data_IF_468287781319
#
_entry.id   IF_468287781319
#
_cell.length_a   1.000
_cell.length_b   1.000
_cell.length_c   1.000
_cell.angle_alpha   90.00
_cell.angle_beta   90.00
_cell.angle_gamma   90.00
#
_symmetry.space_group_name_H-M   'P 1'
#
loop_
_entity.id
_entity.type
_entity.pdbx_description
1 polymer ?
#
# COMPACT_ATOMS: atom_id res chain seq x y z
N UNK A 1 -3.44 -41.82 6.93
CA UNK A 1 -3.16 -40.11 5.93
C UNK A 1 -5.24 -40.03 5.58
N UNK A 2 -5.12 -38.91 5.81
CA UNK A 2 -7.19 -38.72 5.81
C UNK A 2 -6.99 -38.30 4.55
N UNK A 3 -8.31 -38.13 3.94
CA UNK A 3 -8.74 -37.35 2.77
C UNK A 3 -9.77 -36.20 3.17
N UNK A 4 -9.59 -35.01 2.24
CA UNK A 4 -10.62 -34.46 2.65
C UNK A 4 -11.18 -33.46 1.19
N UNK A 5 -12.07 -33.30 0.89
CA UNK A 5 -12.65 -32.89 -0.36
C UNK A 5 -13.50 -31.63 0.24
N UNK A 6 -13.24 -30.42 -0.52
CA UNK A 6 -13.36 -29.24 -0.95
C UNK A 6 -14.00 -28.90 -2.30
N UNK A 7 -15.59 -28.66 -2.29
CA UNK A 7 -16.36 -28.13 -3.50
C UNK A 7 -16.60 -26.50 -3.40
N UNK A 8 -16.12 -25.85 -4.47
CA UNK A 8 -16.18 -24.40 -4.16
C UNK A 8 -17.40 -24.43 -5.34
N UNK A 9 -18.40 -23.64 -3.96
CA UNK A 9 -19.77 -22.72 -4.60
C UNK A 9 -19.60 -21.76 -5.25
N UNK A 10 -20.28 -21.36 -5.86
CA UNK A 10 -20.43 -19.61 -6.12
C UNK A 10 -19.07 -18.79 -6.33
N UNK A 11 -18.41 -19.42 -6.63
CA UNK A 11 -16.84 -18.69 -6.64
C UNK A 11 -15.79 -19.53 -8.40
N UNK A 12 -15.54 -18.18 -9.05
CA UNK A 12 -14.72 -19.08 -10.25
C UNK A 12 -13.28 -19.69 -9.77
N UNK A 13 -13.51 -21.18 -10.03
CA UNK A 13 -12.25 -21.69 -9.31
C UNK A 13 -11.38 -21.62 -10.07
N UNK A 14 -11.32 -20.75 -11.72
CA UNK A 14 -9.88 -20.54 -12.38
C UNK A 14 -9.41 -18.93 -11.86
N UNK A 15 -9.98 -18.34 -11.15
CA UNK A 15 -9.40 -17.77 -10.53
C UNK A 15 -8.48 -17.91 -9.43
N UNK A 16 -8.83 -19.19 -8.64
CA UNK A 16 -7.83 -19.81 -7.14
C UNK A 16 -6.59 -20.64 -8.37
N UNK A 17 -7.21 -21.01 -9.28
CA UNK A 17 -6.16 -21.99 -10.72
C UNK A 17 -5.12 -20.96 -10.85
N UNK A 18 -5.54 -20.34 -11.80
CA UNK A 18 -5.08 -19.50 -12.90
C UNK A 18 -4.87 -20.07 -13.67
N UNK A 19 -4.04 -19.54 -14.96
CA UNK A 19 -3.52 -19.41 -16.21
C UNK A 19 -2.89 -21.20 -15.91
N UNK A 20 -2.92 -21.94 -16.47
CA UNK A 20 -2.32 -23.60 -16.61
C UNK A 20 -1.84 -23.85 -15.10
N UNK A 21 -3.33 -23.65 -14.10
CA UNK A 21 -2.95 -23.88 -12.36
C UNK A 21 -1.59 -23.40 -11.79
N UNK A 22 -0.39 -22.09 -12.52
CA UNK A 22 0.01 -21.55 -12.36
C UNK A 22 -0.20 -21.06 -10.10
N UNK A 23 -1.06 -20.29 -10.33
CA UNK A 23 -1.56 -19.95 -8.77
C UNK A 23 -1.93 -21.06 -7.89
N UNK A 24 -2.58 -22.36 -7.91
CA UNK A 24 -2.70 -23.09 -7.42
C UNK A 24 -1.10 -24.19 -6.99
N UNK A 25 -0.41 -24.21 -8.00
CA UNK A 25 0.97 -24.39 -7.67
C UNK A 25 2.07 -24.11 -6.72
N UNK A 26 2.04 -22.23 -7.32
CA UNK A 26 2.47 -21.80 -6.01
C UNK A 26 1.74 -21.86 -4.66
N UNK A 27 0.58 -21.96 -4.72
CA UNK A 27 0.05 -22.44 -3.05
C UNK A 27 -0.05 -24.01 -2.52
N UNK A 28 0.54 -24.72 -3.98
CA UNK A 28 1.01 -26.13 -3.10
C UNK A 28 2.55 -25.90 -2.42
N UNK A 29 3.14 -25.30 -3.17
CA UNK A 29 4.68 -25.18 -2.51
C UNK A 29 4.62 -24.54 -1.18
N UNK A 30 3.38 -23.86 -0.24
CA UNK A 30 3.36 -23.45 1.04
C UNK A 30 2.93 -24.44 1.47
N UNK A 31 2.20 -25.49 1.11
CA UNK A 31 1.67 -26.94 1.87
C UNK A 31 2.88 -27.99 1.40
N UNK A 32 3.71 -28.42 1.56
CA UNK A 32 4.60 -29.39 1.16
C UNK A 32 3.94 -30.78 1.96
N UNK A 33 4.14 -30.45 2.98
CA UNK A 33 2.77 -31.98 3.52
C UNK A 33 1.46 -32.53 3.49
N UNK A 34 0.70 -32.02 2.24
CA UNK A 34 -0.81 -32.09 2.23
C UNK A 34 -0.53 -32.42 0.18
N UNK A 35 -0.80 -33.00 -0.25
CA UNK A 35 -1.33 -33.63 -1.62
C UNK A 35 -2.47 -32.80 -2.10
N UNK A 36 -2.25 -31.53 -2.77
CA UNK A 36 -3.49 -31.09 -3.13
C UNK A 36 -3.55 -31.25 -5.15
N UNK A 37 -5.05 -31.88 -5.30
CA UNK A 37 -5.43 -31.92 -6.58
C UNK A 37 -6.72 -31.17 -6.97
N UNK A 38 -6.54 -30.91 -7.42
CA UNK A 38 -7.98 -30.10 -8.20
C UNK A 38 -8.62 -30.64 -9.62
N UNK A 39 -9.84 -31.01 -9.74
CA UNK A 39 -11.04 -31.21 -10.30
C UNK A 39 -11.81 -30.72 -10.62
N UNK A 40 -12.07 -30.13 -11.40
CA UNK A 40 -13.85 -29.36 -12.15
C UNK A 40 -13.33 -28.51 -10.56
N UNK A 41 -14.45 -28.25 -9.99
CA UNK A 41 -15.04 -27.11 -9.00
C UNK A 41 -14.38 -28.01 -7.48
N UNK A 42 -13.42 -29.07 -7.62
CA UNK A 42 -13.23 -29.90 -6.57
C UNK A 42 -11.83 -29.65 -5.85
N UNK A 43 -11.72 -29.67 -4.92
CA UNK A 43 -9.90 -29.50 -4.64
C UNK A 43 -9.99 -31.15 -3.29
N UNK A 44 -9.53 -31.77 -3.94
CA UNK A 44 -8.61 -33.05 -2.95
C UNK A 44 -7.92 -32.58 -2.44
N UNK A 45 -7.49 -32.88 -0.84
CA UNK A 45 -6.52 -32.54 0.16
C UNK A 45 -6.13 -34.21 0.40
N UNK A 46 -5.14 -34.24 0.84
CA UNK A 46 -4.55 -35.56 1.37
C UNK A 46 -3.38 -35.28 2.45
N UNK A 47 -3.36 -35.71 3.57
CA UNK A 47 -2.36 -35.32 4.61
C UNK A 47 -2.81 -36.11 6.14
N UNK A 48 -2.78 -35.16 7.02
CA UNK A 48 -2.40 -35.57 8.40
C UNK A 48 -4.03 -34.33 9.08
N UNK A 49 -4.63 -34.67 9.84
CA UNK A 49 -5.83 -34.04 10.09
C UNK A 49 -5.72 -32.61 10.56
N UNK A 50 -4.58 -32.22 11.30
CA UNK A 50 -3.83 -30.76 11.79
C UNK A 50 -3.42 -30.08 10.34
N UNK A 51 -3.01 -30.90 9.21
CA UNK A 51 -2.07 -30.16 8.12
C UNK A 51 -3.91 -29.54 6.63
N UNK A 52 -4.70 -30.70 6.98
CA UNK A 52 -6.15 -30.79 6.42
C UNK A 52 -6.08 -29.20 6.61
N UNK A 53 -6.67 -29.36 7.88
CA UNK A 53 -7.10 -28.42 8.68
C UNK A 53 -6.28 -26.93 8.65
N UNK A 54 -5.59 -26.96 8.54
CA UNK A 54 -4.82 -25.11 8.52
C UNK A 54 -4.67 -25.04 6.82
N UNK A 55 -4.76 -26.12 6.16
CA UNK A 55 -4.94 -25.45 4.30
C UNK A 55 -6.20 -25.39 4.76
N UNK A 56 -7.17 -25.77 4.65
CA UNK A 56 -8.59 -25.31 4.78
C UNK A 56 -9.10 -23.71 5.53
N UNK A 57 -8.61 -23.44 6.61
CA UNK A 57 -8.68 -22.36 6.77
C UNK A 57 -8.25 -21.18 5.72
N UNK A 58 -6.58 -21.52 5.22
CA UNK A 58 -6.40 -20.67 4.50
C UNK A 58 -7.29 -20.59 3.06
N UNK A 59 -7.34 -21.88 2.25
CA UNK A 59 -8.43 -21.75 1.39
C UNK A 59 -9.59 -21.33 1.53
N UNK A 60 -10.32 -21.67 2.53
CA UNK A 60 -11.17 -20.20 2.90
C UNK A 60 -11.28 -18.94 2.64
N UNK A 61 -9.99 -18.34 3.00
CA UNK A 61 -9.56 -17.11 3.16
C UNK A 61 -9.75 -16.59 1.65
N UNK A 62 -8.71 -17.34 0.55
CA UNK A 62 -8.86 -17.10 -0.84
C UNK A 62 -9.96 -17.22 -1.32
N UNK A 63 -10.67 -17.79 -1.18
CA UNK A 63 -12.31 -18.12 -1.95
C UNK A 63 -12.95 -16.51 -1.17
N UNK A 64 -12.93 -16.21 0.05
CA UNK A 64 -14.06 -15.13 1.29
C UNK A 64 -12.79 -13.56 -0.26
N UNK A 65 -11.48 -14.02 -0.20
CA UNK A 65 -11.27 -12.78 -0.63
C UNK A 65 -11.66 -13.06 -2.58
N UNK A 66 -11.60 -13.93 -2.84
CA UNK A 66 -12.21 -13.71 -4.85
C UNK A 66 -13.27 -13.41 -4.44
N UNK A 67 -14.40 -13.78 -3.64
CA UNK A 67 -15.83 -13.54 -3.78
C UNK A 67 -15.75 -11.90 -3.19
N UNK A 68 -15.13 -11.44 -2.48
CA UNK A 68 -14.87 -9.79 -2.04
C UNK A 68 -14.70 -8.89 -3.09
N UNK A 69 -13.36 -9.13 -3.79
CA UNK A 69 -12.00 -8.43 -4.70
C UNK A 69 -12.30 -8.66 -6.15
N UNK A 70 -13.22 -10.38 -6.61
CA UNK A 70 -13.01 -10.84 -7.87
C UNK A 70 -11.95 -11.21 -8.22
N UNK A 71 -10.79 -11.15 -7.60
CA UNK A 71 -9.38 -11.50 -8.07
C UNK A 71 -8.57 -11.93 -7.01
N UNK A 72 -7.51 -12.67 -7.22
CA UNK A 72 -6.47 -13.30 -6.73
C UNK A 72 -4.98 -13.05 -6.90
N UNK A 73 -4.14 -12.25 -6.51
CA UNK A 73 -2.61 -12.07 -7.14
C UNK A 73 -1.52 -13.34 -6.50
N UNK A 74 -0.01 -13.31 -6.87
CA UNK A 74 0.20 -13.84 -5.46
C UNK A 74 0.83 -13.03 -4.88
N UNK A 75 0.87 -11.95 -4.88
CA UNK A 75 1.10 -11.13 -3.35
C UNK A 75 0.16 -11.63 -2.54
N UNK A 76 -0.97 -11.28 -3.03
CA UNK A 76 -2.58 -11.78 -1.88
C UNK A 76 -2.46 -13.23 -1.65
N UNK A 77 -1.71 -13.55 -2.16
CA UNK A 77 -1.65 -15.66 -1.71
C UNK A 77 -0.68 -15.77 -0.67
N UNK A 78 0.55 -15.08 -1.00
CA UNK A 78 1.34 -14.76 -0.30
C UNK A 78 1.14 -14.24 1.12
N UNK A 79 0.66 -13.23 1.05
CA UNK A 79 0.02 -12.53 2.20
C UNK A 79 -1.12 -13.33 3.09
N UNK A 80 -1.89 -13.77 2.54
CA UNK A 80 -3.07 -14.90 3.45
C UNK A 80 -2.25 -16.09 3.82
N UNK A 81 -1.65 -16.15 3.24
CA UNK A 81 -0.40 -17.72 4.13
C UNK A 81 0.59 -17.58 5.03
N UNK A 82 1.02 -15.89 4.96
CA UNK A 82 2.02 -15.16 6.33
C UNK A 82 0.69 -14.76 7.38
N UNK A 83 -0.23 -15.24 6.89
CA UNK A 83 -1.31 -14.43 8.26
C UNK A 83 -1.80 -13.39 8.08
N UNK A 84 -1.45 -12.73 7.21
CA UNK A 84 -2.01 -11.22 7.44
C UNK A 84 -3.88 -11.19 7.20
N UNK A 85 -4.29 -10.97 8.57
CA UNK A 85 -5.82 -10.92 8.73
C UNK A 85 -6.08 -9.27 7.73
N UNK A 86 -5.35 -8.94 7.51
CA UNK A 86 -6.06 -7.24 6.99
C UNK A 86 -6.38 -7.92 5.41
N UNK A 87 -6.30 -8.93 4.83
CA UNK A 87 -6.31 -8.84 3.36
C UNK A 87 -7.72 -9.53 3.11
N UNK A 88 -8.79 -9.11 4.48
CA UNK A 88 -10.41 -9.52 4.37
C UNK A 88 -10.75 -8.23 4.30
N UNK A 89 -10.26 -7.40 4.64
CA UNK A 89 -10.80 -6.02 5.26
C UNK A 89 -9.98 -4.68 4.35
N UNK A 90 -10.68 -4.49 3.19
CA UNK A 90 -10.18 -3.98 1.83
C UNK A 90 -10.79 -2.28 2.35
N UNK A 91 -12.08 -2.25 2.81
CA UNK A 91 -12.33 -0.93 3.35
C UNK A 91 -11.84 0.05 4.91
N UNK A 92 -10.85 -1.21 4.98
CA UNK A 92 -10.04 -0.13 6.01
C UNK A 92 -8.33 0.43 5.52
N UNK A 93 -7.87 -0.15 4.19
CA UNK A 93 -7.05 0.24 3.24
C UNK A 93 -6.96 1.20 2.74
N UNK A 94 -8.37 2.45 3.11
CA UNK A 94 -8.56 3.70 2.63
C UNK A 94 -7.72 4.72 3.52
N UNK A 95 -6.69 5.27 3.17
CA UNK A 95 -6.03 6.20 4.15
C UNK A 95 -7.07 7.32 4.00
N UNK A 96 -7.04 7.94 2.60
CA UNK A 96 -8.42 9.02 2.77
C UNK A 96 -9.23 8.96 1.51
N UNK A 97 -10.20 10.47 1.43
CA UNK A 97 -10.67 10.50 0.13
C UNK A 97 -10.22 11.92 -0.40
N UNK A 98 -9.77 12.07 -1.53
CA UNK A 98 -8.92 13.00 -2.03
C UNK A 98 -10.05 13.75 -3.11
N UNK A 99 -9.31 14.08 -4.02
CA UNK A 99 -10.17 14.93 -5.46
C UNK A 99 -11.49 13.95 -5.85
N UNK A 100 -12.04 14.73 -6.29
CA UNK A 100 -13.51 14.08 -7.10
C UNK A 100 -14.10 12.50 -6.23
N UNK A 101 -14.21 12.05 -5.02
CA UNK A 101 -14.23 11.30 -3.95
C UNK A 101 -13.07 9.92 -4.31
N UNK A 102 -11.97 9.79 -5.46
CA UNK A 102 -10.88 9.07 -5.82
C UNK A 102 -10.57 8.72 -4.29
N UNK A 103 -10.64 7.31 -3.67
CA UNK A 103 -10.15 6.72 -2.71
C UNK A 103 -8.49 6.22 -2.81
N UNK A 104 -7.71 7.09 -1.98
CA UNK A 104 -6.43 7.08 -1.66
C UNK A 104 -5.90 5.94 -0.78
N UNK A 105 -5.80 4.45 -1.08
CA UNK A 105 -5.33 3.58 -0.26
C UNK A 105 -3.89 3.24 -0.12
N UNK A 106 -3.54 2.47 1.06
CA UNK A 106 -2.36 1.38 1.16
C UNK A 106 -2.44 0.46 0.11
N UNK A 107 -1.90 0.27 -1.00
CA UNK A 107 -1.80 -0.79 -2.06
C UNK A 107 -1.01 -1.96 -1.65
N UNK A 108 -0.22 -1.89 -0.55
CA UNK A 108 1.11 -3.16 -0.11
C UNK A 108 1.18 -3.11 1.10
N UNK A 109 1.76 -4.24 1.66
CA UNK A 109 1.78 -4.48 3.12
C UNK A 109 2.54 -3.30 3.56
N UNK A 110 3.50 -3.27 3.09
CA UNK A 110 4.64 -2.22 3.48
C UNK A 110 4.03 -0.81 3.60
N UNK A 111 3.06 -0.53 2.82
CA UNK A 111 2.27 0.99 3.04
C UNK A 111 1.29 0.75 4.12
N UNK A 112 0.53 -0.36 4.22
CA UNK A 112 -0.14 -0.67 5.18
C UNK A 112 0.37 -0.43 7.02
N UNK A 113 1.31 -0.92 6.70
CA UNK A 113 2.37 -1.31 8.34
C UNK A 113 2.64 0.17 8.66
N UNK A 114 2.96 1.22 7.07
CA UNK A 114 3.39 2.46 7.54
C UNK A 114 2.19 3.08 8.06
N UNK A 115 1.48 2.67 7.15
CA UNK A 115 -0.19 3.73 8.16
C UNK A 115 -0.31 3.47 9.77
N UNK A 116 -0.40 2.27 9.78
CA UNK A 116 -0.29 1.89 11.38
C UNK A 116 0.51 2.30 12.04
N UNK A 117 1.91 2.09 11.70
CA UNK A 117 2.83 2.52 12.23
C UNK A 117 3.34 4.23 13.07
N UNK A 118 2.66 4.86 12.16
CA UNK A 118 2.32 6.35 12.05
C UNK A 118 1.67 6.94 13.21
N UNK A 119 0.36 6.27 13.47
CA UNK A 119 -0.50 6.51 14.00
C UNK A 119 0.16 5.97 15.63
N UNK A 120 1.30 5.09 16.16
CA UNK A 120 1.81 4.65 16.98
C UNK A 120 3.08 5.13 17.20
N UNK A 121 4.28 5.89 17.04
CA UNK A 121 4.68 6.71 16.88
C UNK A 121 5.55 8.07 15.99
N UNK A 122 6.38 8.80 16.66
CA UNK A 122 6.35 9.92 16.48
C UNK A 122 7.07 10.04 15.51
N UNK A 123 7.88 9.07 15.41
CA UNK A 123 8.96 9.11 13.59
C UNK A 123 9.18 7.95 13.37
N UNK A 124 9.12 7.68 11.80
CA UNK A 124 8.56 6.70 11.28
C UNK A 124 9.42 6.71 9.81
N UNK A 125 10.36 5.46 9.99
CA UNK A 125 11.30 5.69 8.54
C UNK A 125 10.67 4.62 7.69
N UNK A 126 10.49 5.24 6.25
CA UNK A 126 9.86 4.41 5.07
C UNK A 126 11.19 4.13 3.74
N UNK A 127 12.14 3.20 4.24
CA UNK A 127 12.74 2.63 3.44
C UNK A 127 12.43 1.53 2.35
N UNK A 128 13.16 2.32 0.74
CA UNK A 128 12.96 0.78 0.05
C UNK A 128 12.89 1.53 -1.73
N UNK A 129 13.24 0.57 -2.52
CA UNK A 129 13.30 1.26 -3.48
C UNK A 129 12.66 2.45 -4.40
N UNK A 130 12.74 2.94 -5.28
CA UNK A 130 12.09 3.82 -6.08
C UNK A 130 10.60 3.20 -6.56
N UNK A 131 9.50 4.34 -6.93
CA UNK A 131 8.49 4.00 -7.17
C UNK A 131 7.44 2.97 -6.68
N UNK A 132 8.03 2.68 -5.32
CA UNK A 132 7.05 1.89 -4.36
C UNK A 132 5.85 2.82 -3.30
N UNK A 133 5.72 3.78 -3.63
CA UNK A 133 5.38 4.97 -3.59
C UNK A 133 5.33 5.48 -1.82
N UNK A 134 6.51 5.59 -1.57
CA UNK A 134 6.77 6.23 0.14
C UNK A 134 6.65 7.13 -0.09
N UNK A 135 7.17 8.68 -0.78
CA UNK A 135 6.49 9.74 -0.53
C UNK A 135 5.28 9.99 -0.88
N UNK A 136 3.90 9.49 -2.04
CA UNK A 136 2.77 9.36 -2.09
C UNK A 136 2.07 8.96 -0.85
N UNK A 137 2.66 8.07 -0.52
CA UNK A 137 1.95 7.58 1.01
C UNK A 137 1.97 8.28 2.30
N UNK A 138 3.32 8.86 2.38
CA UNK A 138 3.41 9.69 3.60
C UNK A 138 2.77 11.32 3.30
N UNK A 139 3.05 11.46 2.18
CA UNK A 139 2.09 12.79 2.04
C UNK A 139 0.25 12.32 2.31
N UNK A 140 -0.14 11.42 1.93
CA UNK A 140 -1.93 10.54 2.18
C UNK A 140 -2.24 10.89 3.45
N UNK A 141 -0.75 10.09 4.06
CA UNK A 141 -0.94 10.28 5.62
C UNK A 141 -0.86 11.92 6.58
N UNK A 142 0.19 12.28 5.97
CA UNK A 142 -0.16 14.02 6.14
C UNK A 142 -1.07 14.80 5.84
N UNK A 143 -1.52 14.50 5.19
CA UNK A 143 -3.00 15.00 4.53
C UNK A 143 -4.27 14.45 4.78
N UNK A 144 -3.91 13.49 5.28
CA UNK A 144 -4.96 12.63 6.63
C UNK A 144 -5.65 13.79 7.90
N UNK A 145 -3.84 13.93 8.08
CA UNK A 145 -3.91 14.21 9.76
C UNK A 145 -4.41 15.63 9.67
N UNK A 146 -4.22 16.57 8.73
CA UNK A 146 -4.44 17.65 8.89
C UNK A 146 -6.40 17.89 8.23
N UNK A 147 -6.71 16.93 7.44
CA UNK A 147 -8.07 16.62 7.67
C UNK A 147 -9.11 16.20 8.99
N UNK A 148 -8.50 15.51 9.53
CA UNK A 148 -8.73 15.24 10.53
C UNK A 148 -8.61 16.09 11.94
N UNK A 149 -7.87 16.84 12.02
CA UNK A 149 -7.14 18.01 12.77
C UNK A 149 -6.50 17.36 13.46
N UNK A 150 -5.45 16.44 13.39
CA UNK A 150 -4.25 16.23 14.13
C UNK A 150 -3.70 16.58 14.27
N UNK A 151 -3.33 17.54 12.98
CA UNK A 151 -1.99 18.26 13.02
C UNK A 151 -2.62 19.53 12.25
N UNK A 152 -1.85 20.78 13.12
CA UNK A 152 -2.01 22.12 12.69
C UNK A 152 -1.44 22.65 11.18
N UNK A 153 -0.21 22.12 10.76
CA UNK A 153 0.42 22.18 9.34
C UNK A 153 0.74 21.05 9.21
N UNK A 154 1.38 21.42 8.28
CA UNK A 154 2.15 20.18 7.03
C UNK A 154 3.37 20.59 6.66
N UNK A 155 5.05 20.16 7.22
CA UNK A 155 6.20 20.80 6.56
C UNK A 155 6.66 19.59 5.48
N UNK A 156 6.49 19.70 4.35
CA UNK A 156 7.27 19.08 3.37
C UNK A 156 8.63 19.64 3.11
N UNK A 157 9.57 18.01 3.15
CA UNK A 157 10.91 18.75 2.98
C UNK A 157 11.49 17.90 2.38
N UNK A 158 12.45 17.90 1.27
CA UNK A 158 13.07 17.29 0.30
C UNK A 158 14.66 17.59 0.38
N UNK A 159 14.83 17.09 -0.03
CA UNK A 159 16.81 17.41 -0.44
C UNK A 159 16.71 18.03 -1.78
N UNK A 160 17.71 18.95 -2.10
CA UNK A 160 17.50 19.71 -3.50
C UNK A 160 17.87 19.10 -4.24
N UNK A 161 19.28 18.49 -3.91
CA UNK A 161 20.36 18.26 -4.80
C UNK A 161 20.83 17.24 -4.57
N UNK A 162 20.59 16.04 -5.75
CA UNK A 162 21.14 15.12 -5.63
C UNK A 162 22.81 14.85 -6.02
N UNK A 163 23.25 14.03 -5.37
CA UNK A 163 24.70 13.90 -5.66
C UNK A 163 25.32 13.60 -6.64
N UNK A 164 25.96 14.50 -7.30
CA UNK A 164 27.01 14.93 -8.73
C UNK A 164 26.47 15.96 -9.59
N UNK A 165 24.97 16.65 -9.36
CA UNK A 165 24.30 17.26 -10.13
C UNK A 165 24.97 19.19 -9.67
N UNK A 166 24.92 19.73 -10.52
CA UNK A 166 25.59 21.14 -9.76
C UNK A 166 24.44 22.27 -10.57
N UNK A 167 24.01 22.78 -9.43
CA UNK A 167 22.84 23.50 -9.33
C UNK A 167 22.86 24.80 -10.55
N UNK A 168 24.30 24.97 -10.79
CA UNK A 168 24.83 26.12 -11.74
C UNK A 168 24.17 26.01 -13.49
N UNK A 169 23.89 24.63 -13.44
CA UNK A 169 23.63 24.78 -15.12
C UNK A 169 22.21 24.88 -15.50
N UNK A 170 21.16 24.77 -14.04
CA UNK A 170 19.59 25.64 -14.84
C UNK A 170 19.46 27.16 -14.60
N UNK A 171 18.88 27.61 -15.72
CA UNK A 171 18.55 29.15 -15.53
C UNK A 171 17.62 29.56 -14.57
N UNK A 172 17.38 30.67 -14.19
CA UNK A 172 16.46 30.88 -13.12
C UNK A 172 17.03 31.26 -11.54
N UNK A 173 16.24 31.50 -10.89
CA UNK A 173 16.99 31.76 -9.59
C UNK A 173 16.76 30.48 -8.59
N UNK A 174 17.39 30.83 -7.37
CA UNK A 174 17.49 29.05 -6.75
C UNK A 174 15.91 28.63 -6.06
N UNK A 175 14.82 29.55 -6.93
CA UNK A 175 13.34 28.77 -6.10
C UNK A 175 13.56 28.43 -7.27
N UNK A 176 13.68 28.81 -8.33
CA UNK A 176 13.12 28.23 -9.88
C UNK A 176 14.11 26.88 -10.09
N UNK A 177 15.54 26.89 -9.49
CA UNK A 177 15.91 25.74 -9.84
C UNK A 177 15.52 24.39 -9.17
N UNK A 178 14.91 24.58 -7.84
CA UNK A 178 15.00 23.32 -7.22
C UNK A 178 13.34 23.40 -7.09
N UNK A 179 12.51 23.95 -8.00
CA UNK A 179 10.75 23.39 -8.15
C UNK A 179 10.72 22.12 -8.95
N UNK A 180 11.71 21.80 -9.94
CA UNK A 180 11.67 20.44 -10.13
C UNK A 180 11.96 19.02 -9.78
N UNK A 181 12.52 19.65 -8.20
CA UNK A 181 12.14 18.54 -7.44
C UNK A 181 11.27 18.49 -6.39
N UNK A 182 10.49 19.17 -6.39
CA UNK A 182 9.33 19.52 -5.54
C UNK A 182 8.11 18.67 -6.29
N UNK A 183 8.45 18.84 -7.62
CA UNK A 183 6.75 18.48 -8.09
C UNK A 183 6.40 17.11 -7.91
N UNK A 184 7.02 15.86 -7.48
CA UNK A 184 6.55 14.68 -6.75
C UNK A 184 5.46 14.99 -5.87
N UNK A 185 6.16 16.22 -4.88
CA UNK A 185 5.03 16.45 -4.06
C UNK A 185 4.40 17.22 -4.26
N UNK A 186 3.74 17.85 -5.44
CA UNK A 186 2.92 18.95 -5.91
C UNK A 186 2.26 18.06 -6.17
N UNK A 187 2.31 17.03 -7.07
CA UNK A 187 1.60 16.29 -7.94
C UNK A 187 0.91 14.96 -6.32
N UNK A 188 1.36 14.56 -6.08
CA UNK A 188 0.34 14.24 -4.76
C UNK A 188 -0.32 14.85 -3.92
N UNK A 189 -0.04 15.69 -3.48
CA UNK A 189 -1.01 16.93 -3.08
C UNK A 189 -1.69 17.42 -4.08
N UNK A 190 -2.12 17.62 -5.54
CA UNK A 190 -3.41 17.43 -6.36
C UNK A 190 -4.07 16.58 -6.27
N UNK A 191 -3.76 15.62 -6.39
CA UNK A 191 -4.72 14.41 -6.44
C UNK A 191 -5.61 14.59 -4.79
N UNK A 192 -5.09 15.17 -3.69
CA UNK A 192 -5.38 14.75 -2.57
C UNK A 192 -6.25 15.66 -1.82
N UNK A 193 -6.21 16.83 -2.83
CA UNK A 193 -6.76 18.22 -1.91
C UNK A 193 -7.09 19.45 -3.09
N UNK A 194 -8.52 19.99 -3.47
CA UNK A 194 -8.75 20.49 -4.49
C UNK A 194 -7.81 21.97 -4.18
N UNK A 195 -8.14 22.32 -5.57
CA UNK A 195 -6.53 23.30 -6.22
C UNK A 195 -6.68 24.31 -5.57
N UNK A 196 -8.37 24.92 -5.03
CA UNK A 196 -8.44 26.17 -4.73
C UNK A 196 -7.67 26.19 -3.14
N UNK A 197 -8.42 24.99 -2.43
CA UNK A 197 -7.73 25.01 -0.85
C UNK A 197 -6.48 24.55 -0.69
N UNK A 198 -5.90 23.82 -2.04
CA UNK A 198 -4.26 23.90 -1.85
C UNK A 198 -3.39 24.87 -1.86
N UNK A 199 -4.04 25.79 -2.73
CA UNK A 199 -3.47 27.38 -2.75
C UNK A 199 -3.70 28.12 -1.70
N UNK A 200 -4.93 27.95 -0.87
CA UNK A 200 -5.19 28.98 0.48
C UNK A 200 -4.06 28.20 1.55
N UNK A 201 -4.22 26.96 1.62
CA UNK A 201 -3.34 26.63 2.49
C UNK A 201 -1.82 26.33 2.17
N UNK A 202 -1.33 26.91 1.23
CA UNK A 202 0.28 27.33 0.43
C UNK A 202 0.57 28.33 1.00
N UNK A 203 -0.75 29.36 0.35
CA UNK A 203 -0.52 30.92 1.00
C UNK A 203 -0.84 31.06 2.85
N UNK A 204 -1.52 30.38 2.88
CA UNK A 204 -1.80 30.65 5.14
C UNK A 204 -0.44 30.07 5.47
N UNK A 205 0.20 29.41 4.80
CA UNK A 205 1.65 28.44 5.39
C UNK A 205 1.05 27.25 6.10
N UNK A 206 -0.48 27.04 5.80
CA UNK A 206 -0.95 25.62 6.10
C UNK A 206 -0.27 24.44 5.83
N UNK A 207 0.35 24.58 4.80
CA UNK A 207 1.14 23.55 3.75
C UNK A 207 2.39 24.35 3.40
N UNK A 208 3.55 24.02 4.50
CA UNK A 208 4.70 24.14 3.16
C UNK A 208 5.74 23.49 2.84
N UNK A 209 6.55 23.88 1.76
CA UNK A 209 7.23 23.18 0.93
C UNK A 209 8.67 24.12 1.01
N UNK A 210 9.46 22.42 1.56
CA UNK A 210 10.76 23.25 1.13
C UNK A 210 12.01 22.83 1.34
N UNK A 211 12.94 22.90 0.91
CA UNK A 211 14.54 22.34 0.46
C UNK A 211 14.93 22.01 1.69
N UNK A 212 15.64 21.14 2.05
CA UNK A 212 16.43 20.73 3.42
C UNK A 212 17.13 21.61 3.71
N UNK A 213 17.99 22.05 2.75
CA UNK A 213 19.12 23.41 3.34
C UNK A 213 18.28 24.56 3.58
N UNK A 214 16.98 24.88 3.17
CA UNK A 214 16.78 26.06 4.02
C UNK A 214 15.63 25.89 5.37
N UNK A 215 16.06 24.67 6.11
CA UNK A 215 15.56 24.04 7.48
C UNK A 215 16.17 24.31 8.41
N UNK A 216 17.48 24.64 8.07
CA UNK A 216 18.67 24.97 9.07
C UNK A 216 18.12 26.02 10.29
N UNK A 217 18.39 25.67 11.39
CA UNK A 217 18.18 26.57 12.42
C UNK A 217 16.25 27.11 12.86
N UNK A 218 15.49 26.30 11.81
CA UNK A 218 13.89 26.53 12.13
C UNK A 218 13.38 25.48 13.15
N UNK A 219 12.30 25.99 14.02
CA UNK A 219 12.03 24.90 15.01
C UNK A 219 10.20 24.58 14.07
N UNK A 220 9.87 24.00 14.16
CA UNK A 220 8.64 23.59 13.70
C UNK A 220 7.23 23.20 15.11
N UNK A 221 7.29 24.07 15.21
CA UNK A 221 6.01 24.15 16.41
C UNK A 221 4.15 23.63 15.42
#
# INVERSE_FOLDING_TARGET
MTEKLITIKDTDINKILGSNNAKFNKIKTYFPQVKLISRGDQVKIIGSKKEISLFELKFNMFISHINKFNSLTYNQIERIIEGDQDVIDYDSDAILHGKNGKVIKARTYNQRKMVSEIDNNDVVFAIGPAGTGKTYTSVALAVKYLKEKKVKRIILIRPAIEVGENLGFLPGDLKEKLDPYMQPIYDALFEMIPINKLNDYLEDGTIQISPLAFMRGRTLD
#
